data_IF_082730515445
#
_entry.id   IF_082730515445
#
_cell.length_a   1.000
_cell.length_b   1.000
_cell.length_c   1.000
_cell.angle_alpha   90.00
_cell.angle_beta   90.00
_cell.angle_gamma   90.00
#
_symmetry.space_group_name_H-M   'P 1'
#
loop_
_entity.id
_entity.type
_entity.pdbx_description
1 polymer ?
#
# COMPACT_ATOMS: atom_id res chain seq x y z
N UNK A 1 -52.17 57.40 22.46
CA UNK A 1 -51.69 56.10 22.05
C UNK A 1 -50.33 56.13 21.38
N UNK A 2 -49.45 55.52 22.39
CA UNK A 2 -47.69 55.83 21.33
C UNK A 2 -47.39 54.08 21.25
N UNK A 3 -47.11 53.31 20.22
CA UNK A 3 -47.28 52.31 19.86
C UNK A 3 -45.48 51.93 20.26
N UNK A 4 -44.63 51.24 20.69
CA UNK A 4 -43.14 50.80 21.18
C UNK A 4 -42.98 49.83 20.02
N UNK A 5 -42.11 49.76 19.12
CA UNK A 5 -41.93 48.84 18.39
C UNK A 5 -40.70 48.27 18.95
N UNK A 6 -40.56 47.07 19.37
CA UNK A 6 -39.82 46.27 19.78
C UNK A 6 -38.74 45.25 18.74
N UNK A 7 -37.47 45.64 18.09
CA UNK A 7 -36.87 45.33 17.18
C UNK A 7 -35.86 43.94 18.81
N UNK A 8 -36.53 42.73 17.93
CA UNK A 8 -35.68 41.39 18.12
C UNK A 8 -34.61 41.35 17.31
N UNK A 9 -33.52 41.48 17.95
CA UNK A 9 -32.50 41.05 17.48
C UNK A 9 -31.88 39.77 17.08
N UNK A 10 -31.48 39.27 16.51
CA UNK A 10 -31.24 37.52 15.86
C UNK A 10 -29.82 37.28 16.10
N UNK A 11 -29.32 37.03 17.04
CA UNK A 11 -27.87 36.48 16.83
C UNK A 11 -27.76 35.33 16.20
N UNK A 12 -27.63 35.24 15.39
CA UNK A 12 -26.65 33.72 14.21
C UNK A 12 -25.44 33.50 15.07
N UNK A 13 -25.56 32.66 16.45
CA UNK A 13 -24.51 32.01 16.22
C UNK A 13 -23.73 31.00 14.98
N UNK A 14 -22.95 30.88 14.43
CA UNK A 14 -22.01 30.48 13.45
C UNK A 14 -20.95 29.67 14.07
N UNK A 15 -21.45 28.10 13.93
CA UNK A 15 -21.21 26.85 14.20
C UNK A 15 -19.86 26.89 13.68
N UNK A 16 -18.44 27.28 13.97
CA UNK A 16 -17.24 27.00 13.35
C UNK A 16 -16.70 25.21 13.48
N UNK A 17 -16.43 24.75 12.12
CA UNK A 17 -16.72 23.50 12.46
C UNK A 17 -14.90 23.34 12.19
N UNK A 18 -14.35 22.53 13.12
CA UNK A 18 -12.81 22.32 12.48
C UNK A 18 -13.34 21.43 11.15
N UNK A 19 -12.16 22.11 10.16
CA UNK A 19 -12.01 21.13 8.91
C UNK A 19 -10.90 20.11 9.58
N UNK A 20 -11.39 19.02 8.92
CA UNK A 20 -10.41 17.77 9.32
C UNK A 20 -8.97 18.33 8.44
N UNK A 21 -7.75 17.92 9.15
CA UNK A 21 -6.68 18.11 8.93
C UNK A 21 -6.03 16.59 8.02
N UNK A 22 -6.03 17.32 6.75
CA UNK A 22 -5.71 16.40 5.56
C UNK A 22 -4.31 16.18 6.03
N UNK A 23 -4.33 14.45 5.62
CA UNK A 23 -2.78 13.90 5.67
C UNK A 23 -1.69 14.59 4.64
N UNK A 24 -1.98 15.24 3.79
CA UNK A 24 -1.48 15.92 2.91
C UNK A 24 -0.19 16.88 3.55
N UNK A 25 -0.47 17.21 4.38
CA UNK A 25 0.34 17.95 6.04
C UNK A 25 1.69 17.28 6.10
N UNK A 26 1.65 16.45 6.45
CA UNK A 26 2.78 15.64 6.89
C UNK A 26 4.10 15.73 6.16
N UNK A 27 5.08 16.38 6.14
CA UNK A 27 6.09 16.48 5.69
C UNK A 27 7.21 15.40 6.48
N UNK A 28 7.97 15.02 5.67
CA UNK A 28 8.60 13.56 6.13
C UNK A 28 9.72 13.39 5.63
N UNK A 29 10.96 13.39 6.22
CA UNK A 29 11.96 13.43 5.37
C UNK A 29 13.06 12.06 6.27
N UNK A 30 12.99 10.93 5.48
CA UNK A 30 13.77 9.36 6.17
C UNK A 30 14.94 9.50 5.51
N UNK A 31 16.14 9.17 6.13
CA UNK A 31 17.15 8.52 5.79
C UNK A 31 16.94 7.26 5.48
N UNK A 32 18.49 6.41 4.96
CA UNK A 32 18.35 5.17 4.60
C UNK A 32 17.99 4.40 6.44
N UNK A 33 18.73 4.55 6.98
CA UNK A 33 19.62 4.12 8.31
C UNK A 33 18.19 4.46 9.40
N UNK A 34 17.13 5.04 8.92
CA UNK A 34 15.96 5.45 9.92
C UNK A 34 14.73 4.51 9.47
N UNK A 35 14.87 3.71 8.45
CA UNK A 35 13.85 3.30 8.23
C UNK A 35 13.76 1.76 9.20
N UNK A 36 12.35 1.73 9.58
CA UNK A 36 12.36 0.80 10.74
C UNK A 36 11.44 -0.01 9.93
N UNK A 37 12.21 -1.52 9.87
CA UNK A 37 11.85 -3.05 9.36
C UNK A 37 10.49 -3.53 10.53
N UNK A 38 9.60 -4.16 9.77
CA UNK A 38 8.58 -5.19 11.01
C UNK A 38 8.59 -6.27 10.01
N UNK A 39 8.36 -7.41 10.63
CA UNK A 39 7.50 -8.90 10.36
C UNK A 39 6.77 -8.13 8.52
N UNK A 40 6.30 -9.22 7.13
CA UNK A 40 5.51 -8.28 6.72
C UNK A 40 4.16 -8.67 7.18
N UNK A 41 2.74 -8.23 6.57
CA UNK A 41 1.81 -8.10 6.68
C UNK A 41 1.10 -10.21 6.73
N UNK A 42 -0.02 -10.06 7.59
CA UNK A 42 -0.02 -11.56 7.57
C UNK A 42 -0.73 -12.19 6.04
N UNK A 43 -1.17 -10.95 5.42
CA UNK A 43 -1.35 -11.57 4.20
C UNK A 43 -0.55 -11.84 2.41
N UNK A 44 0.65 -11.74 2.96
CA UNK A 44 2.08 -12.09 1.92
C UNK A 44 2.42 -13.49 3.22
N UNK A 45 3.16 -14.53 2.34
CA UNK A 45 4.08 -15.69 2.70
C UNK A 45 4.74 -15.27 3.54
N UNK A 46 5.35 -15.84 4.94
CA UNK A 46 6.35 -15.08 5.78
C UNK A 46 7.43 -15.41 4.80
N UNK A 47 8.23 -14.06 5.73
CA UNK A 47 9.84 -14.16 5.52
C UNK A 47 10.08 -12.61 4.69
N UNK A 48 9.01 -12.24 4.32
CA UNK A 48 8.98 -10.69 3.79
C UNK A 48 9.47 -10.21 5.03
N UNK A 49 10.02 -8.68 4.87
CA UNK A 49 9.42 -7.39 5.98
C UNK A 49 8.92 -6.19 5.58
N UNK A 50 8.73 -5.37 5.87
CA UNK A 50 7.61 -4.34 5.88
C UNK A 50 8.41 -3.14 6.46
N UNK A 51 8.52 -1.61 6.17
CA UNK A 51 8.67 -0.46 6.35
C UNK A 51 7.66 0.50 5.58
N UNK A 52 6.87 0.89 6.67
CA UNK A 52 6.17 1.95 6.09
C UNK A 52 6.82 3.24 6.48
N UNK A 53 6.71 3.87 5.09
CA UNK A 53 7.38 5.36 4.34
C UNK A 53 6.73 6.53 4.67
N UNK A 54 5.51 6.36 4.30
CA UNK A 54 4.31 7.71 4.47
C UNK A 54 3.04 6.84 4.20
N UNK A 55 1.97 7.85 4.67
CA UNK A 55 0.68 7.23 5.01
C UNK A 55 0.38 6.04 6.33
N UNK A 56 -0.65 5.67 5.76
CA UNK A 56 -1.24 4.09 6.58
C UNK A 56 -1.88 3.13 5.18
N UNK A 57 -1.63 2.61 4.96
CA UNK A 57 -1.93 1.24 3.94
C UNK A 57 -3.03 1.11 4.60
N UNK A 58 -3.94 0.68 5.63
CA UNK A 58 -4.81 0.40 6.34
C UNK A 58 -6.02 1.56 5.79
N UNK A 59 -6.00 2.48 5.33
CA UNK A 59 -6.71 3.68 5.32
C UNK A 59 -7.12 4.44 4.26
N UNK A 60 -8.03 5.27 4.28
CA UNK A 60 -7.64 6.32 2.95
C UNK A 60 -6.69 6.34 2.77
N UNK A 61 -6.16 7.28 1.28
CA UNK A 61 -4.97 8.21 0.85
C UNK A 61 -4.13 7.56 0.72
N UNK A 62 -3.17 8.01 0.37
CA UNK A 62 -1.80 8.02 -0.54
C UNK A 62 -0.90 7.27 0.45
N UNK A 63 0.23 6.21 0.23
CA UNK A 63 1.31 5.53 1.37
C UNK A 63 2.15 5.19 0.07
N UNK A 64 3.63 5.23 0.88
CA UNK A 64 4.50 4.95 0.44
C UNK A 64 5.13 3.68 1.81
N UNK A 65 5.69 2.22 1.31
CA UNK A 65 5.94 1.51 1.94
C UNK A 65 7.40 0.92 1.14
N UNK A 66 8.47 0.35 1.75
CA UNK A 66 9.16 -1.09 1.07
C UNK A 66 8.52 -2.22 1.78
N UNK A 67 8.67 -3.49 0.84
CA UNK A 67 9.18 -4.48 1.13
C UNK A 67 10.78 -5.00 0.60
N UNK A 68 10.98 -5.84 2.00
CA UNK A 68 12.24 -6.94 1.53
C UNK A 68 12.13 -8.28 1.63
N UNK A 69 12.53 -8.74 0.56
CA UNK A 69 12.14 -10.23 -0.02
C UNK A 69 13.50 -10.85 0.23
N UNK A 70 13.23 -12.20 0.72
CA UNK A 70 14.38 -12.92 0.68
C UNK A 70 14.74 -13.97 -1.03
N UNK A 71 15.31 -13.74 -1.51
CA UNK A 71 15.92 -14.92 -1.78
C UNK A 71 15.14 -16.03 -2.22
N UNK A 72 14.30 -15.98 -3.60
CA UNK A 72 13.79 -17.56 -3.44
C UNK A 72 12.16 -17.62 -3.05
N UNK A 73 11.62 -15.99 -2.02
CA UNK A 73 10.79 -15.89 -1.90
C UNK A 73 9.95 -16.09 -3.20
N UNK A 74 8.54 -15.96 -2.87
CA UNK A 74 7.36 -15.58 -4.05
C UNK A 74 6.37 -15.67 -3.63
N UNK A 75 5.35 -14.96 -4.18
CA UNK A 75 3.94 -14.21 -3.71
C UNK A 75 2.69 -15.21 -5.06
N UNK A 76 2.55 -15.89 -5.02
CA UNK A 76 1.50 -16.27 -5.60
C UNK A 76 0.69 -15.63 -6.84
N UNK A 77 -0.21 -15.95 -7.69
CA UNK A 77 -0.81 -15.47 -8.28
C UNK A 77 -2.28 -14.61 -7.45
N UNK A 78 -2.34 -13.45 -7.66
CA UNK A 78 -3.22 -12.33 -6.63
C UNK A 78 -3.07 -11.00 -7.30
N UNK A 79 -4.30 -10.00 -7.14
CA UNK A 79 -4.47 -8.95 -7.22
C UNK A 79 -4.87 -8.16 -6.47
N UNK A 80 -4.45 -6.64 -6.42
CA UNK A 80 -4.99 -5.25 -5.44
C UNK A 80 -6.26 -4.85 -5.57
N UNK A 81 -6.76 -4.81 -4.83
CA UNK A 81 -8.15 -3.43 -4.68
C UNK A 81 -7.89 -2.29 -5.38
N UNK A 82 -6.79 -1.98 -5.11
CA UNK A 82 -6.19 -0.24 -5.78
C UNK A 82 -4.71 -0.15 -6.73
N UNK A 83 -4.82 0.54 -7.49
CA UNK A 83 -3.68 0.40 -8.05
C UNK A 83 -2.18 0.27 -7.63
N UNK A 84 -1.21 -0.09 -8.10
CA UNK A 84 0.61 -0.31 -7.16
C UNK A 84 1.20 0.07 -8.39
N UNK A 85 2.39 0.82 -7.48
CA UNK A 85 3.35 1.62 -8.35
C UNK A 85 4.69 0.88 -7.52
N UNK A 86 5.49 0.02 -8.13
CA UNK A 86 6.51 -0.34 -7.83
C UNK A 86 7.99 -0.20 -8.20
N UNK A 87 8.67 0.19 -8.14
CA UNK A 87 10.27 0.62 -8.32
C UNK A 87 11.39 -0.39 -7.27
N UNK A 88 11.75 -1.26 -7.86
CA UNK A 88 13.06 -1.86 -7.08
C UNK A 88 14.32 -1.24 -7.29
N UNK A 89 14.65 -1.12 -5.62
CA UNK A 89 15.71 -0.78 -5.26
C UNK A 89 17.13 -1.70 -4.97
N UNK A 90 16.72 -2.21 -4.71
CA UNK A 90 18.00 -3.67 -5.19
C UNK A 90 17.39 -4.68 -4.88
N UNK A 91 18.10 -6.04 -5.70
CA UNK A 91 18.35 -7.14 -5.90
C UNK A 91 17.41 -6.99 -7.46
N UNK A 92 17.01 -8.40 -7.31
CA UNK A 92 16.18 -8.81 -8.83
C UNK A 92 14.43 -9.25 -8.82
N UNK A 93 13.68 -8.81 -8.88
CA UNK A 93 12.32 -8.56 -9.00
C UNK A 93 11.69 -9.58 -10.03
N UNK A 94 11.20 -10.65 -10.21
CA UNK A 94 10.96 -10.82 -11.35
C UNK A 94 8.93 -11.09 -11.03
N UNK A 95 8.49 -10.61 -12.41
CA UNK A 95 6.78 -10.43 -12.70
C UNK A 95 6.25 -10.91 -13.62
N UNK A 96 5.27 -11.72 -13.15
CA UNK A 96 4.53 -12.70 -14.27
C UNK A 96 2.98 -12.20 -14.09
N UNK A 97 2.10 -12.00 -15.82
CA UNK A 97 0.91 -11.76 -15.08
C UNK A 97 -0.28 -13.24 -15.59
N UNK A 98 -0.92 -13.13 -15.12
CA UNK A 98 -1.96 -13.88 -15.25
C UNK A 98 -2.50 -14.89 -13.62
N UNK A 99 -3.44 -15.89 -13.73
CA UNK A 99 -3.79 -16.85 -12.55
C UNK A 99 -2.99 -17.80 -12.65
N UNK A 100 -2.56 -18.47 -13.52
CA UNK A 100 -1.28 -18.98 -13.42
C UNK A 100 0.18 -18.92 -13.40
N UNK A 101 1.07 -19.03 -12.32
CA UNK A 101 2.46 -18.77 -12.25
C UNK A 101 3.22 -19.75 -12.98
N UNK A 102 3.55 -19.17 -13.95
CA UNK A 102 4.37 -20.00 -14.97
C UNK A 102 6.33 -18.80 -15.01
N UNK A 103 7.21 -18.95 -14.01
CA UNK A 103 8.39 -18.36 -13.92
C UNK A 103 8.67 -17.89 -15.37
N UNK A 104 8.80 -18.77 -16.07
CA UNK A 104 9.17 -18.73 -17.48
C UNK A 104 8.94 -17.28 -18.11
N UNK A 105 7.61 -17.26 -17.96
CA UNK A 105 6.76 -15.96 -18.39
C UNK A 105 6.93 -14.84 -17.79
N UNK A 106 7.75 -14.97 -16.67
CA UNK A 106 7.65 -13.83 -15.54
C UNK A 106 9.46 -12.85 -16.33
N UNK A 107 9.42 -11.65 -16.34
CA UNK A 107 10.25 -10.74 -16.83
C UNK A 107 10.58 -10.55 -15.55
N UNK A 108 12.02 -10.40 -15.25
CA UNK A 108 13.11 -9.78 -14.91
C UNK A 108 13.31 -8.45 -14.50
N UNK A 109 13.24 -7.50 -13.42
CA UNK A 109 13.56 -6.87 -13.30
C UNK A 109 14.62 -6.17 -11.89
N UNK A 110 15.45 -5.92 -12.79
CA UNK A 110 16.72 -5.51 -11.72
C UNK A 110 16.57 -4.16 -10.97
N UNK A 111 17.57 -3.58 -9.86
CA UNK A 111 17.67 -2.40 -9.36
C UNK A 111 17.86 -1.18 -10.62
N UNK A 112 16.28 -0.13 -10.07
CA UNK A 112 15.82 1.11 -11.12
C UNK A 112 14.97 0.32 -11.82
N UNK A 113 14.48 -1.11 -11.92
CA UNK A 113 13.13 -1.77 -12.33
C UNK A 113 11.90 -1.40 -11.99
N UNK A 114 10.88 -0.66 -13.07
CA UNK A 114 9.66 0.23 -12.57
C UNK A 114 8.64 -0.95 -13.27
N UNK A 115 7.18 -1.22 -12.23
CA UNK A 115 6.08 -1.30 -12.89
C UNK A 115 5.06 -0.93 -12.51
N UNK A 116 4.03 -0.44 -13.42
CA UNK A 116 2.53 -0.15 -12.68
C UNK A 116 1.14 -0.53 -13.15
N UNK A 117 0.79 -1.11 -12.36
CA UNK A 117 -0.95 -2.14 -12.39
C UNK A 117 -2.26 -1.24 -12.09
N UNK A 118 -2.81 -1.49 -12.34
CA UNK A 118 -4.35 -1.17 -12.29
C UNK A 118 -4.91 -1.96 -11.33
N UNK A 119 -5.86 -1.81 -10.53
CA UNK A 119 -6.59 -2.52 -10.06
C UNK A 119 -7.18 -3.64 -10.10
N UNK A 120 -6.60 -4.73 -9.60
CA UNK A 120 -8.09 -5.83 -10.02
C UNK A 120 -6.85 -6.74 -10.62
N UNK A 121 -5.68 -5.79 -11.30
CA UNK A 121 -4.87 -6.90 -12.47
C UNK A 121 -4.24 -8.50 -11.95
N UNK A 122 -4.31 -9.24 -12.22
CA UNK A 122 -4.00 -10.22 -11.60
C UNK A 122 -2.37 -11.11 -12.04
N UNK A 123 -1.70 -11.21 -11.30
CA UNK A 123 -0.35 -11.35 -11.32
C UNK A 123 0.36 -11.91 -10.04
N UNK A 124 2.00 -12.62 -10.52
CA UNK A 124 2.46 -13.01 -9.82
C UNK A 124 3.98 -12.84 -9.43
N UNK A 125 5.03 -12.87 -8.31
CA UNK A 125 5.93 -12.49 -8.50
C UNK A 125 7.24 -13.94 -7.60
N UNK A 126 8.05 -13.64 -7.68
CA UNK A 126 9.31 -14.02 -7.54
C UNK A 126 10.67 -13.53 -7.37
N UNK A 127 11.84 -14.06 -6.50
CA UNK A 127 12.75 -13.08 -6.09
C UNK A 127 14.10 -14.00 -6.38
N UNK A 128 14.64 -13.96 -7.59
CA UNK A 128 15.94 -14.39 -7.50
C UNK A 128 17.35 -14.10 -6.59
N UNK A 129 17.09 -12.99 -5.99
CA UNK A 129 18.38 -12.61 -4.85
C UNK A 129 17.17 -12.15 -3.67
N UNK A 130 17.97 -11.57 -2.39
CA UNK A 130 17.26 -10.68 -1.62
C UNK A 130 17.09 -9.25 -2.29
N UNK A 131 15.93 -9.11 -2.30
CA UNK A 131 15.59 -8.08 -3.28
C UNK A 131 14.74 -6.48 -2.13
N UNK A 132 14.67 -5.67 -2.32
CA UNK A 132 14.08 -5.03 -1.68
C UNK A 132 13.30 -3.63 -2.81
N UNK A 133 11.99 -3.65 -2.73
CA UNK A 133 10.91 -2.55 -3.35
C UNK A 133 10.60 -1.62 -2.75
N UNK A 134 10.17 -0.79 -3.12
CA UNK A 134 9.25 0.69 -2.83
C UNK A 134 7.87 0.31 -3.74
N UNK A 135 6.79 0.49 -3.24
CA UNK A 135 5.53 0.17 -3.16
C UNK A 135 4.57 1.18 -2.91
N UNK A 136 4.23 2.31 -4.04
CA UNK A 136 3.51 3.21 -3.40
C UNK A 136 2.10 2.91 -4.36
N UNK A 137 1.05 3.30 -3.57
CA UNK A 137 -0.60 3.39 -4.02
C UNK A 137 -1.42 3.98 -2.68
N UNK A 138 -2.73 3.81 -2.40
CA UNK A 138 -3.86 3.94 -1.93
C UNK A 138 -3.99 3.37 -1.41
N UNK A 139 -4.72 3.71 0.33
CA UNK A 139 -5.43 2.59 1.22
C UNK A 139 -6.68 2.69 0.67
N UNK A 140 -7.34 1.94 1.28
CA UNK A 140 -6.81 0.89 1.76
C UNK A 140 -6.33 -0.45 0.94
N UNK A 141 -5.19 -1.26 1.36
CA UNK A 141 -4.71 -1.61 0.56
C UNK A 141 -4.98 -3.38 1.08
N UNK A 142 -4.69 -4.39 0.28
CA UNK A 142 -4.63 -5.47 0.31
C UNK A 142 -4.63 -6.66 -0.72
N UNK A 143 -3.89 -7.89 -0.66
CA UNK A 143 -3.98 -8.97 -1.58
C UNK A 143 -5.37 -9.88 -1.90
N UNK A 144 -5.85 -10.15 -2.54
CA UNK A 144 -6.68 -11.07 -3.15
C UNK A 144 -6.44 -12.79 -4.12
N UNK A 145 -5.96 -13.34 -2.89
CA UNK A 145 -5.63 -14.72 -3.99
C UNK A 145 -6.21 -15.45 -4.82
N UNK A 146 -5.56 -15.78 -6.04
CA UNK A 146 -6.61 -16.40 -6.76
C UNK A 146 -6.74 -17.63 -6.73
N UNK A 147 -6.01 -18.59 -5.91
CA UNK A 147 -6.03 -20.03 -5.33
C UNK A 147 -6.46 -19.47 -4.02
N UNK A 148 -7.55 -19.82 -3.03
CA UNK A 148 -7.63 -19.27 -1.66
C UNK A 148 -6.78 -20.35 -0.80
N UNK A 149 -6.10 -21.64 -1.40
CA UNK A 149 -5.19 -22.56 -0.32
C UNK A 149 -3.76 -21.46 -0.62
N UNK A 150 -3.41 -20.70 -1.11
CA UNK A 150 -2.33 -19.91 -1.49
C UNK A 150 -2.45 -18.58 0.05
N UNK A 151 -3.59 -18.60 -0.06
CA UNK A 151 -3.78 -17.40 1.07
C UNK A 151 -3.14 -17.73 2.33
N UNK A 152 -2.15 -16.90 3.06
CA UNK A 152 -1.36 -17.34 4.24
C UNK A 152 -1.91 -17.17 5.84
N UNK A 153 -3.51 -16.24 5.30
CA UNK A 153 -4.46 -16.15 6.31
C UNK A 153 -5.21 -17.43 6.74
N UNK A 154 -4.87 -18.38 6.35
CA UNK A 154 -6.54 -19.51 6.16
C UNK A 154 -5.47 -20.75 6.27
N UNK A 155 -4.20 -20.53 6.21
CA UNK A 155 -3.04 -21.79 6.30
C UNK A 155 -2.98 -21.78 8.56
N UNK A 156 -3.60 -20.76 9.37
CA UNK A 156 -3.63 -21.05 10.51
C UNK A 156 -4.15 -21.63 11.30
N UNK A 157 -5.00 -22.76 11.33
CA UNK A 157 -6.14 -23.35 11.57
C UNK A 157 -5.02 -25.18 12.44
#
# INVERSE_FOLDING_TARGET
MRLTLSAAALMLAGAVFPLPVSAADEHKVLKLQDVKWSPGPASIPKGAEVAVLFGDPSKEGPFAMRLKMPKGYQIPPHSHPKPEVVTVISGVFRIGMGETADPGKAEALPAGGFFAFPAGMTHFASMDEDTVVQLNSTGPWGLTYVNPKDDPRQKTQ
#
